data_IF_449373912731
#
_entry.id   IF_449373912731
#
_cell.length_a   1.000
_cell.length_b   1.000
_cell.length_c   1.000
_cell.angle_alpha   90.00
_cell.angle_beta   90.00
_cell.angle_gamma   90.00
#
_symmetry.space_group_name_H-M   'P 1'
#
loop_
_entity.id
_entity.type
_entity.pdbx_description
1 polymer ?
#
# COMPACT_ATOMS: atom_id res chain seq x y z
N UNK A 1 -29.26 -6.20 29.64
CA UNK A 1 -27.93 -5.93 28.89
C UNK A 1 -28.58 -4.57 28.42
N UNK A 2 -28.38 -3.52 28.47
CA UNK A 2 -29.16 -2.60 27.93
C UNK A 2 -28.78 -2.56 26.04
N UNK A 3 -29.46 -2.42 25.29
CA UNK A 3 -29.17 -2.02 23.46
C UNK A 3 -28.09 -0.63 23.13
N UNK A 4 -28.68 0.07 24.08
CA UNK A 4 -27.39 1.27 24.04
C UNK A 4 -26.05 0.86 24.43
N UNK A 5 -25.39 -0.56 25.43
CA UNK A 5 -24.15 -0.78 25.40
C UNK A 5 -23.87 -1.45 24.05
N UNK A 6 -24.68 -2.41 23.04
CA UNK A 6 -24.45 -3.04 21.82
C UNK A 6 -23.97 -1.93 20.92
N UNK A 7 -25.15 -1.17 20.78
CA UNK A 7 -24.33 0.43 19.70
C UNK A 7 -23.53 0.87 19.61
N UNK A 8 -22.93 1.47 21.08
CA UNK A 8 -21.70 1.95 21.25
C UNK A 8 -20.37 0.54 21.19
N UNK A 9 -20.67 -0.52 21.14
CA UNK A 9 -19.75 -1.66 20.85
C UNK A 9 -19.16 -1.79 19.34
N UNK A 10 -20.97 -1.42 18.85
CA UNK A 10 -20.71 -1.67 17.19
C UNK A 10 -19.82 -0.44 16.76
N UNK A 11 -20.21 0.57 17.12
CA UNK A 11 -19.01 2.35 16.73
C UNK A 11 -17.72 2.05 16.80
N UNK A 12 -17.13 1.10 17.93
CA UNK A 12 -15.77 1.32 18.45
C UNK A 12 -15.31 -0.08 17.36
N UNK A 13 -15.75 -0.89 16.76
CA UNK A 13 -15.44 -1.80 15.57
C UNK A 13 -14.92 -1.14 14.17
N UNK A 14 -13.52 -1.51 13.59
CA UNK A 14 -13.03 -0.61 12.63
C UNK A 14 -14.44 -1.08 11.21
N UNK A 15 -14.88 -0.67 10.85
CA UNK A 15 -15.37 -0.71 9.48
C UNK A 15 -14.47 -1.14 8.67
N UNK A 16 -14.37 -2.12 7.62
CA UNK A 16 -13.39 -2.04 6.84
C UNK A 16 -14.59 -2.18 5.11
N UNK A 17 -14.32 -0.78 4.31
CA UNK A 17 -14.73 -1.06 2.60
C UNK A 17 -14.87 -1.84 1.56
N UNK A 18 -15.45 -2.72 1.52
CA UNK A 18 -15.38 -3.48 0.31
C UNK A 18 -14.54 -3.16 -1.09
N UNK A 19 -14.37 -2.10 -0.92
CA UNK A 19 -13.27 -1.20 -2.03
C UNK A 19 -12.45 -1.65 -1.84
N UNK A 20 -11.63 -1.44 -0.43
CA UNK A 20 -10.68 -1.20 -0.15
C UNK A 20 -9.79 -1.33 -1.58
N UNK A 21 -8.46 -0.75 -1.52
CA UNK A 21 -7.53 -1.65 -2.45
C UNK A 21 -6.61 -1.86 -1.53
N UNK A 22 -5.83 -2.96 -1.95
CA UNK A 22 -4.51 -3.57 -0.57
C UNK A 22 -3.21 -3.32 -1.93
N UNK A 23 -2.18 -2.60 -1.63
CA UNK A 23 -0.55 -2.82 -2.75
C UNK A 23 0.09 -2.84 -1.88
N UNK A 24 1.23 -3.75 -2.99
CA UNK A 24 2.74 -3.37 -2.22
C UNK A 24 3.46 -2.41 -2.84
N UNK A 25 4.16 -1.47 -2.12
CA UNK A 25 4.71 -0.65 -2.76
C UNK A 25 6.43 -0.56 -2.35
N UNK A 26 7.64 -0.46 -3.52
CA UNK A 26 8.36 -0.26 -3.12
C UNK A 26 9.36 0.99 -3.31
N UNK A 27 9.81 1.21 -2.62
CA UNK A 27 10.72 2.41 -2.04
C UNK A 27 12.21 2.63 -3.26
N UNK A 28 12.35 2.17 -3.93
CA UNK A 28 13.03 1.38 -4.89
C UNK A 28 14.56 0.70 -4.28
N UNK A 29 14.15 -0.44 -3.98
CA UNK A 29 14.59 -1.11 -3.14
C UNK A 29 14.66 -0.93 -1.82
N UNK A 30 14.12 -0.17 -1.04
CA UNK A 30 13.89 0.11 0.51
C UNK A 30 15.20 1.14 1.01
N UNK A 31 15.07 2.14 -0.21
CA UNK A 31 15.89 3.07 -0.30
C UNK A 31 15.58 4.62 0.44
N UNK A 32 14.28 4.82 0.20
CA UNK A 32 13.68 5.78 0.73
C UNK A 32 12.39 5.41 1.68
N UNK A 33 13.01 4.31 2.31
CA UNK A 33 11.91 4.02 3.22
C UNK A 33 11.78 4.68 4.51
N UNK A 34 12.95 4.38 5.06
CA UNK A 34 12.75 5.79 6.15
C UNK A 34 12.52 6.98 6.37
N UNK A 35 12.55 7.94 4.53
CA UNK A 35 11.45 8.97 4.42
C UNK A 35 10.11 8.71 4.56
N UNK A 36 9.98 7.87 3.93
CA UNK A 36 8.55 7.13 3.41
C UNK A 36 7.74 7.01 5.31
N UNK A 37 8.00 6.85 5.92
CA UNK A 37 8.20 6.58 7.35
C UNK A 37 7.98 7.83 8.30
N UNK A 38 9.19 8.54 7.75
CA UNK A 38 9.39 9.63 8.81
C UNK A 38 8.51 11.12 8.45
N UNK A 39 8.48 10.87 7.07
CA UNK A 39 7.50 11.97 6.47
C UNK A 39 5.79 11.76 6.35
N UNK A 40 5.33 10.55 6.64
CA UNK A 40 4.12 9.50 6.44
C UNK A 40 3.44 10.08 4.70
N UNK A 41 4.24 9.42 3.57
CA UNK A 41 4.18 9.69 2.70
C UNK A 41 4.53 8.43 1.78
N UNK A 42 4.13 7.86 0.89
CA UNK A 42 4.65 7.08 -0.39
C UNK A 42 4.71 7.61 -1.89
N UNK A 43 5.72 7.68 -2.41
CA UNK A 43 6.22 8.58 -3.69
C UNK A 43 6.70 7.70 -5.13
N UNK A 44 6.62 8.10 -5.83
CA UNK A 44 7.15 7.73 -7.60
C UNK A 44 7.89 8.74 -7.95
N UNK A 45 9.19 7.78 -8.80
CA UNK A 45 10.10 8.59 -9.30
C UNK A 45 9.58 9.05 -10.67
N UNK A 46 10.57 9.36 -11.95
CA UNK A 46 9.72 9.58 -13.27
C UNK A 46 9.43 10.84 -12.83
N UNK A 47 10.24 12.18 -12.29
CA UNK A 47 9.87 13.53 -12.02
C UNK A 47 9.73 14.49 -13.30
N UNK A 48 10.35 13.97 -14.29
CA UNK A 48 10.09 14.47 -15.59
C UNK A 48 8.79 14.56 -16.21
N UNK A 49 7.24 13.57 -15.55
CA UNK A 49 6.11 13.33 -15.89
C UNK A 49 5.75 14.02 -14.44
N UNK A 50 4.61 14.92 -14.83
CA UNK A 50 3.95 15.43 -13.56
C UNK A 50 2.86 14.62 -13.54
N UNK A 51 1.74 15.23 -12.30
CA UNK A 51 0.33 14.44 -12.19
C UNK A 51 -0.23 15.20 -13.27
N UNK A 52 -0.29 16.17 -14.24
CA UNK A 52 -1.09 16.91 -14.83
C UNK A 52 -0.88 15.91 -16.01
N UNK A 53 0.41 15.32 -16.15
CA UNK A 53 0.72 14.50 -17.64
C UNK A 53 0.02 13.46 -17.57
N UNK A 54 -0.78 12.82 -16.78
CA UNK A 54 -2.09 11.60 -16.10
C UNK A 54 -2.98 11.79 -16.40
N UNK A 55 -3.48 13.12 -16.68
CA UNK A 55 -5.07 13.16 -16.47
C UNK A 55 -5.75 13.31 -17.41
N UNK A 56 -5.24 12.52 -18.45
CA UNK A 56 -5.99 12.59 -19.83
C UNK A 56 -6.90 11.55 -20.00
N UNK A 57 -8.47 11.79 -20.42
CA UNK A 57 -9.48 11.22 -20.57
C UNK A 57 -9.23 9.91 -20.84
N UNK A 58 -7.87 9.18 -21.52
CA UNK A 58 -8.43 7.79 -21.21
C UNK A 58 -6.62 7.51 -21.42
N UNK A 59 -6.77 6.34 -20.82
CA UNK A 59 -5.17 5.32 -20.28
C UNK A 59 -4.30 5.40 -21.50
N UNK A 60 -5.14 5.20 -22.74
CA UNK A 60 -4.43 4.89 -24.45
C UNK A 60 -3.55 6.42 -24.50
N UNK A 61 -3.99 7.06 -24.34
CA UNK A 61 -3.72 8.42 -24.42
C UNK A 61 -2.59 8.65 -23.11
N UNK A 62 -2.66 8.68 -22.49
CA UNK A 62 -1.99 9.06 -21.30
C UNK A 62 -0.69 8.16 -21.64
N UNK A 63 -0.60 6.78 -21.84
CA UNK A 63 0.45 5.81 -21.77
C UNK A 63 1.18 6.31 -22.98
N UNK A 64 0.51 6.71 -24.02
CA UNK A 64 1.14 7.28 -25.23
C UNK A 64 1.84 8.81 -25.03
N UNK A 65 1.59 9.60 -24.12
CA UNK A 65 2.20 11.02 -23.82
C UNK A 65 3.72 10.85 -22.87
N UNK A 66 3.20 10.02 -21.97
CA UNK A 66 4.55 9.29 -21.12
C UNK A 66 5.64 8.49 -21.74
N UNK A 67 5.48 7.62 -22.91
CA UNK A 67 6.15 7.41 -23.32
C UNK A 67 6.81 8.25 -24.24
N UNK A 68 6.50 9.07 -25.06
CA UNK A 68 6.55 10.44 -25.95
C UNK A 68 7.65 11.21 -25.04
N UNK A 69 7.28 11.72 -23.70
CA UNK A 69 8.44 12.17 -22.73
C UNK A 69 9.47 11.83 -22.40
N UNK A 70 9.45 10.22 -21.67
CA UNK A 70 10.41 9.60 -21.14
C UNK A 70 11.28 9.12 -22.49
N UNK A 71 11.29 9.31 -24.02
CA UNK A 71 12.04 9.00 -25.20
C UNK A 71 12.77 9.74 -25.17
N UNK A 72 12.15 11.48 -25.46
CA UNK A 72 12.86 12.43 -25.38
C UNK A 72 14.14 12.41 -23.91
N UNK A 73 13.92 11.99 -22.73
CA UNK A 73 14.84 12.17 -21.44
C UNK A 73 15.56 10.75 -21.39
N UNK A 74 15.89 10.10 -22.85
CA UNK A 74 16.74 8.83 -23.10
C UNK A 74 16.36 7.67 -22.44
N UNK A 75 14.99 7.76 -22.17
CA UNK A 75 14.38 6.72 -21.55
C UNK A 75 13.66 5.70 -21.70
N UNK A 76 13.27 5.94 -23.14
CA UNK A 76 12.53 4.89 -24.02
C UNK A 76 12.35 3.81 -23.23
N UNK A 77 13.26 2.58 -23.46
CA UNK A 77 13.02 1.15 -23.50
C UNK A 77 12.39 0.93 -22.41
N UNK A 78 12.24 1.44 -21.18
CA UNK A 78 11.21 1.36 -19.79
C UNK A 78 10.28 2.12 -19.98
N UNK A 79 9.99 2.91 -20.76
CA UNK A 79 8.87 3.66 -20.88
C UNK A 79 7.27 3.04 -20.90
N UNK A 80 6.91 1.72 -21.55
CA UNK A 80 5.83 0.99 -20.95
C UNK A 80 5.87 0.65 -20.08
N UNK A 81 6.59 0.05 -19.25
CA UNK A 81 6.61 -0.10 -17.95
C UNK A 81 6.52 1.24 -16.85
N UNK A 82 7.55 2.59 -17.22
CA UNK A 82 7.17 3.29 -15.98
C UNK A 82 5.78 3.81 -16.25
N UNK A 83 5.26 3.89 -17.61
CA UNK A 83 3.96 4.38 -17.97
C UNK A 83 2.84 3.95 -16.97
N UNK A 84 2.74 2.13 -17.27
CA UNK A 84 1.64 1.55 -16.31
C UNK A 84 2.06 1.77 -14.71
N UNK A 85 3.35 2.22 -14.13
CA UNK A 85 3.51 1.92 -12.95
C UNK A 85 3.08 3.16 -12.05
N UNK A 86 3.28 4.92 -13.33
CA UNK A 86 2.95 5.68 -12.62
C UNK A 86 1.37 6.09 -12.72
N UNK A 87 0.43 5.74 -13.81
CA UNK A 87 -0.90 5.25 -14.05
C UNK A 87 -1.42 4.88 -12.84
N UNK A 88 -0.96 3.65 -12.11
CA UNK A 88 -1.38 2.74 -11.58
C UNK A 88 -1.33 3.64 -10.03
N UNK A 89 -0.29 4.46 -9.69
CA UNK A 89 0.11 5.26 -9.05
C UNK A 89 -0.75 6.73 -9.15
N UNK A 90 -1.44 7.19 -9.61
CA UNK A 90 -2.36 8.36 -9.71
C UNK A 90 -3.39 7.82 -9.60
N UNK A 91 -3.82 6.63 -10.62
CA UNK A 91 -5.58 6.33 -10.87
C UNK A 91 -5.78 5.37 -9.95
N UNK A 92 -4.92 4.07 -9.66
CA UNK A 92 -5.22 3.05 -9.45
C UNK A 92 -5.46 2.81 -7.69
N UNK A 93 -4.90 4.06 -6.52
CA UNK A 93 -4.67 4.28 -5.33
C UNK A 93 -5.80 5.29 -5.60
N UNK A 94 -6.70 5.09 -3.70
CA UNK A 94 -7.39 6.04 -3.49
C UNK A 94 -7.71 5.89 -1.65
N UNK A 95 -7.90 7.23 -1.31
CA UNK A 95 -8.18 7.19 0.26
C UNK A 95 -8.73 6.04 0.89
N UNK A 96 -7.88 5.26 1.78
CA UNK A 96 -8.95 4.35 2.36
C UNK A 96 -8.07 3.37 2.07
N UNK A 97 -7.20 2.87 1.28
CA UNK A 97 -6.51 2.00 0.53
C UNK A 97 -5.59 1.31 1.58
N UNK A 98 -5.25 0.34 1.69
CA UNK A 98 -3.93 0.01 2.39
C UNK A 98 -2.54 0.05 2.13
N UNK A 99 -1.36 0.25 1.87
CA UNK A 99 -0.27 0.32 1.55
C UNK A 99 0.73 -0.38 2.33
N UNK A 100 1.39 -1.64 1.91
CA UNK A 100 2.69 -2.32 2.25
C UNK A 100 3.78 -2.09 2.01
N UNK A 101 4.55 -1.34 3.07
CA UNK A 101 6.29 -0.79 2.30
C UNK A 101 6.65 -1.71 3.13
N UNK A 102 7.82 -2.66 2.65
CA UNK A 102 9.36 -3.14 2.79
C UNK A 102 10.60 -2.45 2.89
N UNK A 103 10.94 -2.58 4.50
CA UNK A 103 12.21 -1.47 4.24
C UNK A 103 13.61 -2.52 3.23
N UNK A 104 14.46 -1.77 3.16
CA UNK A 104 15.94 -2.30 2.75
C UNK A 104 15.90 -3.67 3.17
N UNK A 105 16.43 -4.80 2.36
CA UNK A 105 16.50 -5.91 2.41
C UNK A 105 15.01 -6.94 2.97
N UNK A 106 14.11 -6.25 2.97
CA UNK A 106 12.68 -6.70 3.21
C UNK A 106 12.91 -7.48 4.45
N UNK A 107 13.56 -6.76 5.39
CA UNK A 107 13.66 -8.02 6.72
C UNK A 107 12.16 -7.05 7.62
N UNK A 108 11.96 -6.04 7.66
CA UNK A 108 10.54 -5.45 8.15
C UNK A 108 9.69 -5.22 6.78
N UNK A 109 8.53 -5.03 7.39
CA UNK A 109 7.27 -3.85 6.57
C UNK A 109 6.33 -3.22 7.58
N UNK A 110 5.83 -2.20 7.07
CA UNK A 110 4.98 -1.42 7.30
C UNK A 110 3.99 -1.16 6.75
N UNK A 111 2.80 -1.04 7.38
CA UNK A 111 1.43 -1.01 6.62
C UNK A 111 0.72 0.31 7.29
N UNK A 112 0.38 1.31 6.04
CA UNK A 112 -0.22 2.27 6.50
C UNK A 112 -1.67 2.38 5.38
N UNK A 113 -2.38 3.53 5.70
CA UNK A 113 -3.78 3.87 5.22
C UNK A 113 -3.69 5.29 4.66
N UNK A 114 -4.10 5.11 2.83
CA UNK A 114 -4.17 6.46 2.25
C UNK A 114 -4.41 7.67 3.11
N UNK A 115 -4.41 8.97 3.31
CA UNK A 115 -5.09 9.50 4.13
C UNK A 115 -5.28 10.93 2.87
N UNK A 116 -4.65 10.81 1.99
CA UNK A 116 -5.16 12.23 1.14
C UNK A 116 -5.98 11.70 -0.12
N UNK A 117 -7.17 12.74 -0.53
CA UNK A 117 -7.94 12.53 -0.92
C UNK A 117 -7.79 12.48 -2.39
N UNK A 118 -6.55 12.54 -3.08
CA UNK A 118 -5.66 12.75 -4.13
C UNK A 118 -4.16 12.58 -3.73
N UNK A 119 -3.42 11.89 -5.09
CA UNK A 119 -1.90 12.36 -5.50
C UNK A 119 -1.58 13.73 -5.50
N UNK A 120 -0.88 14.17 -4.77
CA UNK A 120 -0.16 15.63 -4.87
C UNK A 120 1.71 15.89 -5.79
N UNK A 121 1.92 16.74 -5.68
CA UNK A 121 3.51 17.14 -6.05
C UNK A 121 4.26 17.59 -4.39
N UNK A 122 4.90 17.02 -4.51
CA UNK A 122 5.88 17.31 -3.32
C UNK A 122 6.10 18.93 -3.29
N UNK A 123 5.90 19.45 -1.88
CA UNK A 123 6.43 20.78 -2.14
C UNK A 123 8.01 20.83 -1.97
N UNK A 124 8.09 22.49 -2.83
CA UNK A 124 9.52 22.87 -2.73
C UNK A 124 10.11 22.90 -0.83
N UNK A 125 9.78 23.37 0.09
CA UNK A 125 9.99 23.40 1.23
C UNK A 125 10.19 22.00 2.44
N UNK A 126 9.97 21.05 1.38
CA UNK A 126 10.10 19.85 2.20
C UNK A 126 10.98 19.16 2.17
N UNK A 127 11.35 19.05 4.23
CA UNK A 127 12.60 18.43 4.51
C UNK A 127 12.90 17.38 4.19
N UNK A 128 12.50 16.59 3.74
CA UNK A 128 12.71 15.20 2.96
C UNK A 128 13.53 15.20 2.15
N UNK A 129 14.75 14.20 2.05
CA UNK A 129 15.30 13.89 0.77
C UNK A 129 15.11 13.24 0.13
N UNK A 130 14.05 12.61 -0.10
CA UNK A 130 13.07 12.13 -0.98
C UNK A 130 13.13 12.43 -2.10
N UNK A 131 13.88 11.82 -3.74
CA UNK A 131 13.70 12.43 -4.67
C UNK A 131 12.50 12.61 -5.16
N UNK A 132 11.30 12.38 -5.02
CA UNK A 132 10.16 11.70 -5.31
C UNK A 132 9.24 12.91 -5.39
N UNK A 133 8.76 13.11 -6.38
CA UNK A 133 7.96 14.57 -6.20
C UNK A 133 6.15 13.94 -6.71
N UNK A 134 5.80 13.08 -7.00
CA UNK A 134 4.85 12.83 -7.24
C UNK A 134 4.14 11.86 -5.59
N UNK A 135 3.07 12.56 -5.18
CA UNK A 135 3.03 11.56 -3.64
C UNK A 135 1.71 11.39 -3.31
N UNK A 136 1.52 10.29 -2.44
CA UNK A 136 0.38 10.25 -1.54
C UNK A 136 0.43 9.95 -0.44
N UNK A 137 -0.32 11.22 0.95
CA UNK A 137 -0.39 10.97 1.94
C UNK A 137 -0.85 9.58 2.65
N UNK A 138 0.31 9.15 3.97
CA UNK A 138 -0.18 7.64 4.53
C UNK A 138 0.02 7.67 5.78
N UNK A 139 -1.60 7.07 6.82
CA UNK A 139 -0.81 7.01 8.28
C UNK A 139 -0.61 5.29 8.55
N UNK A 140 0.87 5.60 8.77
CA UNK A 140 1.53 4.18 9.26
C UNK A 140 0.53 3.44 10.82
N UNK A 141 -0.08 2.50 10.30
CA UNK A 141 -1.13 1.91 11.39
C UNK A 141 -0.14 0.62 12.21
N UNK A 142 0.79 0.17 11.36
CA UNK A 142 1.47 -0.92 12.06
C UNK A 142 2.98 -1.29 11.75
N UNK A 143 3.61 -1.80 12.31
CA UNK A 143 5.11 -2.70 11.42
C UNK A 143 5.63 -4.09 12.28
N UNK A 144 5.69 -4.81 11.29
CA UNK A 144 6.07 -6.08 11.65
C UNK A 144 7.54 -6.67 11.27
N UNK A 145 8.15 -7.70 11.77
CA UNK A 145 9.34 -8.22 11.09
C UNK A 145 8.72 -8.87 10.23
N UNK A 146 9.34 -9.49 9.07
CA UNK A 146 9.02 -10.33 7.99
C UNK A 146 8.76 -12.07 8.68
N UNK A 147 9.53 -12.30 9.20
CA UNK A 147 9.48 -13.36 9.79
C UNK A 147 8.42 -14.14 10.48
N UNK A 148 7.89 -12.96 10.98
CA UNK A 148 6.45 -13.45 11.83
C UNK A 148 5.08 -12.86 11.14
N UNK A 149 5.51 -12.54 9.65
CA UNK A 149 4.03 -12.54 8.84
C UNK A 149 3.33 -13.83 8.74
N UNK A 150 2.15 -13.71 8.00
CA UNK A 150 1.81 -15.13 7.73
C UNK A 150 2.27 -15.30 6.63
N UNK A 151 2.66 -16.60 6.12
CA UNK A 151 3.19 -17.33 5.25
C UNK A 151 2.71 -17.11 3.81
N UNK A 152 1.40 -16.78 3.48
CA UNK A 152 0.55 -16.83 2.69
C UNK A 152 0.82 -15.05 2.28
N UNK A 153 1.48 -14.24 3.06
CA UNK A 153 1.88 -13.06 2.22
C UNK A 153 2.74 -12.59 1.86
N UNK A 154 4.24 -13.67 2.41
CA UNK A 154 5.27 -14.21 1.50
C UNK A 154 5.56 -13.90 -0.03
N UNK A 155 4.61 -14.17 -0.93
CA UNK A 155 4.45 -14.06 -2.53
C UNK A 155 4.65 -12.81 -3.02
N UNK A 156 4.02 -11.81 -1.86
CA UNK A 156 4.11 -10.04 -2.44
C UNK A 156 5.40 -9.90 -2.44
N UNK A 157 6.43 -10.47 -1.86
CA UNK A 157 7.83 -9.72 -2.05
C UNK A 157 8.75 -10.22 -2.76
N UNK A 158 8.41 -11.19 -3.86
CA UNK A 158 8.55 -11.55 -5.26
C UNK A 158 8.26 -10.78 -5.89
N UNK A 159 7.49 -9.67 -6.04
CA UNK A 159 7.12 -8.60 -7.15
C UNK A 159 7.99 -7.58 -7.12
N UNK A 160 8.36 -7.77 -8.42
CA UNK A 160 9.55 -6.65 -9.30
C UNK A 160 8.83 -5.13 -9.56
N UNK A 161 7.06 -4.65 -9.37
CA UNK A 161 7.28 -3.71 -9.64
C UNK A 161 7.27 -2.90 -8.48
N UNK A 162 7.23 -1.34 -9.11
CA UNK A 162 7.02 -0.76 -7.54
C UNK A 162 5.56 -0.57 -6.94
N UNK A 163 4.71 -0.77 -7.85
CA UNK A 163 3.29 -0.94 -7.02
C UNK A 163 2.32 -1.86 -7.53
N UNK A 164 2.33 -2.78 -7.07
CA UNK A 164 1.61 -4.21 -7.10
C UNK A 164 0.12 -4.66 -6.10
N UNK A 165 -0.97 -4.34 -7.08
CA UNK A 165 -2.60 -4.51 -6.50
C UNK A 165 -1.78 -6.26 -6.05
N UNK A 166 -2.25 -6.00 -4.56
CA UNK A 166 -2.36 -7.54 -3.78
C UNK A 166 -3.84 -8.00 -2.73
N UNK A 167 -4.60 -7.17 -3.45
CA UNK A 167 -5.71 -7.42 -3.19
C UNK A 167 -6.74 -8.86 -2.71
N UNK A 168 -6.06 -10.04 -3.25
CA UNK A 168 -6.12 -11.28 -3.10
C UNK A 168 -5.44 -11.48 -2.02
N UNK A 169 -4.88 -10.63 -1.15
CA UNK A 169 -4.26 -11.22 0.23
C UNK A 169 -4.67 -10.25 1.35
N UNK A 170 -6.12 -9.16 0.90
CA UNK A 170 -6.61 -8.95 2.13
C UNK A 170 -7.15 -9.56 3.40
N UNK A 171 -7.93 -10.72 3.14
CA UNK A 171 -7.96 -11.10 4.36
C UNK A 171 -6.90 -11.57 5.54
N UNK A 172 -5.41 -11.77 5.02
CA UNK A 172 -4.12 -11.89 5.94
C UNK A 172 -3.71 -11.00 6.33
N UNK A 173 -4.43 -9.78 5.34
CA UNK A 173 -3.77 -8.10 5.86
C UNK A 173 -4.51 -7.46 6.82
N UNK A 174 -5.57 -7.70 6.44
CA UNK A 174 -7.05 -7.37 7.02
C UNK A 174 -6.77 -7.97 9.09
N UNK A 175 -6.23 -9.17 9.06
CA UNK A 175 -6.04 -9.76 10.47
C UNK A 175 -4.73 -9.76 10.97
N UNK A 176 -3.63 -8.88 10.00
CA UNK A 176 -2.70 -8.51 10.92
C UNK A 176 -2.25 -7.18 11.02
N UNK A 177 -3.37 -6.43 10.65
CA UNK A 177 -3.54 -5.01 11.22
C UNK A 177 -4.34 -4.75 11.94
N UNK A 178 -5.72 -5.47 12.35
CA UNK A 178 -6.58 -5.47 13.29
C UNK A 178 -7.10 -7.28 13.29
N UNK A 179 -7.40 -7.02 15.33
CA UNK A 179 -7.74 -8.07 15.81
C UNK A 179 -9.21 -8.20 15.86
N UNK A 180 -10.20 -7.40 15.65
CA UNK A 180 -11.44 -7.03 15.36
C UNK A 180 -11.71 -6.44 14.47
N UNK A 181 -12.86 -6.71 13.42
CA UNK A 181 -13.01 -5.22 12.34
C UNK A 181 -14.09 -5.71 11.93
N UNK A 182 -15.09 -5.30 10.96
CA UNK A 182 -16.48 -5.93 10.39
C UNK A 182 -16.08 -5.44 8.62
N UNK A 183 -16.46 -6.71 8.02
CA UNK A 183 -16.04 -6.40 6.11
C UNK A 183 -17.35 -7.46 6.12
N UNK A 184 -17.74 -7.13 4.90
CA UNK A 184 -18.95 -7.66 4.19
C UNK A 184 -20.11 -8.52 5.45
N UNK A 185 -20.24 -7.02 6.06
CA UNK A 185 -21.68 -7.62 6.22
C UNK A 185 -20.95 -8.20 8.15
N UNK A 186 -19.87 -9.02 8.20
CA UNK A 186 -19.48 -9.81 9.18
C UNK A 186 -18.42 -9.36 9.77
N UNK A 187 -18.34 -9.85 11.09
CA UNK A 187 -17.27 -9.95 12.19
C UNK A 187 -16.29 -10.28 12.29
N UNK A 188 -15.32 -10.27 11.87
CA UNK A 188 -13.77 -10.90 12.03
C UNK A 188 -13.28 -10.62 13.42
N UNK A 189 -12.69 -11.82 14.14
CA UNK A 189 -11.90 -11.51 14.88
C UNK A 189 -10.59 -12.27 14.62
N UNK A 190 -9.78 -11.93 15.13
CA UNK A 190 -8.38 -13.07 15.29
C UNK A 190 -7.99 -13.86 16.83
N UNK A 191 -7.99 -14.60 16.40
CA UNK A 191 -6.99 -15.65 17.82
C UNK A 191 -6.09 -16.05 17.72
N UNK A 192 -4.96 -15.46 18.36
CA UNK A 192 -3.41 -15.77 18.55
C UNK A 192 -3.65 -16.85 19.37
N UNK A 193 -3.76 -18.55 18.98
CA UNK A 193 -3.60 -19.58 19.87
C UNK A 193 -1.77 -19.65 20.06
N UNK A 194 -1.18 -19.22 21.37
CA UNK A 194 0.35 -19.61 21.71
C UNK A 194 0.02 -20.76 21.99
N UNK A 195 1.41 -21.66 21.00
CA UNK A 195 1.64 -22.95 21.55
C UNK A 195 3.14 -23.45 21.13
N UNK A 196 3.58 -24.16 22.04
CA UNK A 196 4.60 -24.73 22.16
C UNK A 196 5.08 -25.82 21.20
N UNK A 197 3.78 -26.15 20.60
CA UNK A 197 3.67 -27.80 19.75
C UNK A 197 3.38 -26.85 18.58
N UNK A 198 4.34 -27.27 17.64
CA UNK A 198 4.41 -26.94 16.68
C UNK A 198 4.06 -27.53 15.09
N UNK A 199 3.31 -29.34 16.01
CA UNK A 199 2.26 -29.90 15.19
C UNK A 199 0.66 -29.16 15.16
N UNK A 200 0.38 -28.76 16.45
CA UNK A 200 -1.13 -27.79 16.28
C UNK A 200 -0.74 -26.50 15.86
N UNK A 201 0.12 -26.23 15.33
CA UNK A 201 0.53 -24.22 14.99
C UNK A 201 -0.42 -24.90 13.25
N UNK A 202 -0.35 -26.11 12.61
CA UNK A 202 -0.37 -26.41 11.53
C UNK A 202 -1.84 -26.37 11.17
N UNK A 203 -2.51 -26.98 12.13
CA UNK A 203 -3.83 -27.73 11.71
C UNK A 203 -5.06 -26.39 12.20
N UNK A 204 -4.64 -25.08 11.88
CA UNK A 204 -5.53 -23.69 12.26
C UNK A 204 -5.02 -22.95 11.06
N UNK A 205 -4.68 -23.48 10.12
CA UNK A 205 -4.07 -22.65 8.90
C UNK A 205 -4.51 -23.26 7.81
N UNK A 206 -5.52 -24.44 7.97
CA UNK A 206 -6.20 -24.28 6.75
C UNK A 206 -7.87 -24.24 6.19
#
# INVERSE_FOLDING_TARGET
>A
MSTDNLSELSMSISQISDERGYWFFRSQGGAYYSDFFKYNFIGIGYNEISIKDLTFADEKTVSTHIKSKLSISGKADKSGYAASQMIRFVHGLKKGDVVIVPDHASRRVVYGIITSDSPYMKSKNSEDKCPFQKRWDVNWTYQEARHRLNPKLFPIFSSRHIITDISKYAPYIDSTISDLYIKDEKVHFVINILTDNPILRNDFDT
#
